data_IF_728193085547
#
_entry.id   IF_728193085547
#
_cell.length_a   1.000
_cell.length_b   1.000
_cell.length_c   1.000
_cell.angle_alpha   90.00
_cell.angle_beta   90.00
_cell.angle_gamma   90.00
#
_symmetry.space_group_name_H-M   'P 1'
#
loop_
_entity.id
_entity.type
_entity.pdbx_description
1 polymer ?
#
# COMPACT_ATOMS: atom_id res chain seq x y z
N UNK A 1 -5.28 14.65 -1.90
CA UNK A 1 -4.05 13.29 -2.62
C UNK A 1 -2.63 13.81 -1.42
N UNK A 2 -1.90 12.61 -1.56
CA UNK A 2 -0.65 12.65 -0.73
C UNK A 2 0.35 11.60 -1.60
N UNK A 3 1.47 11.61 -1.79
CA UNK A 3 1.88 10.28 -2.88
C UNK A 3 2.81 9.84 -1.69
N UNK A 4 3.17 8.79 -1.57
CA UNK A 4 4.33 8.34 -0.61
C UNK A 4 5.69 7.31 -1.51
N UNK A 5 6.41 8.20 -1.74
CA UNK A 5 7.58 7.35 -2.60
C UNK A 5 7.67 5.60 -2.06
N UNK A 6 7.83 5.04 -3.16
CA UNK A 6 8.24 3.53 -2.48
C UNK A 6 9.86 3.24 -2.68
N UNK A 7 10.61 3.12 -1.63
CA UNK A 7 11.62 3.59 -1.80
C UNK A 7 12.40 2.79 -1.19
N UNK A 8 12.22 0.91 -1.18
CA UNK A 8 12.42 -0.25 -0.34
C UNK A 8 14.25 -0.57 -0.29
N UNK A 9 14.31 -0.59 0.85
CA UNK A 9 15.24 -0.60 1.27
C UNK A 9 16.05 -2.27 0.91
N UNK A 10 16.92 -2.19 0.39
CA UNK A 10 17.94 -3.81 0.71
C UNK A 10 18.44 -4.42 1.70
N UNK A 11 18.43 -3.40 3.26
CA UNK A 11 19.22 -3.99 4.62
C UNK A 11 18.11 -4.09 5.71
N UNK A 12 16.51 -3.45 5.23
CA UNK A 12 15.40 -3.21 6.12
C UNK A 12 14.76 -4.71 6.07
N UNK A 13 14.35 -5.02 6.84
CA UNK A 13 12.71 -5.88 6.54
C UNK A 13 11.66 -5.77 7.42
N UNK A 14 10.25 -5.40 7.02
CA UNK A 14 10.43 -5.38 5.55
C UNK A 14 11.01 -4.28 4.28
N UNK A 15 11.65 -4.49 3.19
CA UNK A 15 12.21 -3.55 2.92
C UNK A 15 11.62 -2.21 2.79
N UNK A 16 10.25 -2.17 2.53
CA UNK A 16 9.46 -0.90 2.80
C UNK A 16 8.45 -1.15 3.61
N UNK A 17 8.25 0.14 4.37
CA UNK A 17 7.20 0.94 5.21
C UNK A 17 6.89 2.13 5.03
N UNK A 18 5.74 2.71 5.11
CA UNK A 18 5.36 3.77 5.40
C UNK A 18 4.06 4.01 6.34
N UNK A 19 3.92 4.87 6.70
CA UNK A 19 1.86 5.54 7.39
C UNK A 19 1.39 6.08 6.21
N UNK A 20 0.29 5.75 5.98
CA UNK A 20 -0.82 5.71 5.63
C UNK A 20 -2.03 6.53 6.64
N UNK A 21 -2.78 7.67 5.79
CA UNK A 21 -3.93 7.75 6.29
C UNK A 21 -5.07 7.91 5.83
N UNK A 22 -5.93 7.15 5.99
CA UNK A 22 -6.90 6.78 5.70
C UNK A 22 -8.25 6.91 6.30
N UNK A 23 -9.26 7.38 5.85
CA UNK A 23 -10.53 7.68 6.50
C UNK A 23 -10.65 8.29 7.98
N UNK A 24 -9.48 9.19 7.70
CA UNK A 24 -9.29 9.74 8.83
C UNK A 24 -8.17 9.20 10.69
N UNK A 25 -7.94 8.05 9.99
CA UNK A 25 -7.28 7.01 10.61
C UNK A 25 -5.95 6.55 9.94
N UNK A 26 -4.79 6.18 11.22
CA UNK A 26 -3.38 6.07 10.30
C UNK A 26 -3.31 4.42 10.67
N UNK A 27 -2.57 3.88 9.30
CA UNK A 27 -2.07 2.97 9.28
C UNK A 27 -0.79 2.68 9.05
N UNK A 28 -0.59 1.79 9.50
CA UNK A 28 1.02 0.48 8.84
C UNK A 28 0.95 0.10 7.73
N UNK A 29 1.73 0.52 6.79
CA UNK A 29 1.44 -0.12 5.59
C UNK A 29 3.30 -0.68 5.51
N UNK A 30 3.29 -1.99 4.61
CA UNK A 30 4.70 -2.33 4.73
C UNK A 30 4.42 -3.51 3.47
N UNK A 31 5.78 -3.62 2.05
CA UNK A 31 5.64 -4.75 1.16
C UNK A 31 6.83 -4.85 1.45
N UNK A 32 6.30 -6.82 0.92
CA UNK A 32 7.07 -7.62 0.88
C UNK A 32 7.11 -8.73 0.15
N UNK A 33 7.86 -9.36 -0.55
CA UNK A 33 8.48 -10.57 -1.18
C UNK A 33 7.45 -11.75 -0.81
N UNK A 34 6.34 -12.39 -1.54
CA UNK A 34 5.56 -13.16 -1.16
C UNK A 34 6.26 -14.20 -1.82
N UNK A 35 7.05 -15.56 -1.65
CA UNK A 35 7.48 -16.55 -2.67
C UNK A 35 6.29 -16.99 -2.87
N UNK A 36 5.60 -17.37 -2.62
CA UNK A 36 4.66 -18.35 -2.91
C UNK A 36 3.65 -17.94 -4.20
N UNK A 37 3.68 -16.46 -3.90
CA UNK A 37 3.15 -16.08 -5.16
C UNK A 37 4.11 -15.59 -6.18
N UNK A 38 5.06 -15.32 -5.94
CA UNK A 38 5.92 -15.00 -6.82
C UNK A 38 6.07 -13.36 -7.06
N UNK A 39 5.52 -12.45 -6.51
CA UNK A 39 4.86 -11.07 -6.44
C UNK A 39 5.10 -10.55 -5.14
N UNK A 40 5.60 -8.97 -5.46
CA UNK A 40 5.32 -8.36 -3.81
C UNK A 40 3.83 -8.23 -3.46
N UNK A 41 4.00 -8.03 -1.92
CA UNK A 41 2.42 -8.16 -1.26
C UNK A 41 2.39 -6.63 -0.77
N UNK A 42 1.24 -6.56 -0.24
CA UNK A 42 1.44 -5.32 0.30
C UNK A 42 0.04 -5.44 1.66
N UNK A 43 0.56 -4.57 2.83
CA UNK A 43 -0.22 -4.96 4.14
C UNK A 43 -0.50 -4.12 4.58
N UNK A 44 -1.62 -3.99 5.28
CA UNK A 44 -1.83 -2.90 6.03
C UNK A 44 -2.08 -3.15 7.45
N UNK A 45 -1.84 -2.82 8.27
CA UNK A 45 -2.26 -2.99 9.77
C UNK A 45 -2.25 -1.41 10.56
N UNK A 46 -3.64 -1.76 11.13
CA UNK A 46 -4.10 -0.59 12.39
C UNK A 46 -2.80 -0.16 13.27
N UNK A 47 -3.19 0.72 14.64
CA UNK A 47 -2.03 1.21 15.10
C UNK A 47 -2.06 -0.02 16.00
N UNK A 48 -2.97 -0.89 16.70
CA UNK A 48 -2.79 -1.95 17.71
C UNK A 48 -1.93 -3.21 16.97
N UNK A 49 -1.53 -2.72 15.51
CA UNK A 49 -0.91 -4.01 14.78
C UNK A 49 -2.14 -5.43 13.99
N UNK A 50 -3.50 -4.56 14.18
CA UNK A 50 -4.63 -6.15 13.87
C UNK A 50 -4.32 -5.53 12.40
N UNK A 51 -4.37 -6.52 11.77
CA UNK A 51 -4.36 -6.69 9.75
C UNK A 51 -5.81 -6.27 9.57
N UNK A 52 -5.64 -5.19 8.79
CA UNK A 52 -6.62 -4.62 8.07
C UNK A 52 -7.03 -5.39 6.67
N UNK A 53 -5.69 -5.19 6.30
CA UNK A 53 -5.38 -5.47 4.30
C UNK A 53 -4.40 -6.39 4.19
N UNK A 54 -4.15 -7.31 3.20
CA UNK A 54 -3.00 -8.00 3.08
C UNK A 54 -3.47 -8.69 1.28
N UNK A 55 -2.90 -8.02 0.56
CA UNK A 55 -2.86 -8.96 -0.89
C UNK A 55 -1.98 -8.68 -1.85
N UNK A 56 -1.87 -9.19 -3.35
CA UNK A 56 -0.76 -8.41 -4.21
C UNK A 56 -0.82 -6.93 -4.34
N UNK A 57 0.44 -6.97 -4.53
CA UNK A 57 0.90 -4.98 -4.56
C UNK A 57 0.37 -4.94 -6.48
N UNK A 58 -0.42 -4.11 -6.89
CA UNK A 58 -1.07 -4.37 -8.15
C UNK A 58 -0.97 -2.61 -8.19
N UNK A 59 0.09 -2.86 -9.13
CA UNK A 59 0.32 -0.95 -10.01
C UNK A 59 -1.61 -0.98 -11.16
N UNK A 60 -1.97 0.40 -10.11
CA UNK A 60 -2.85 0.84 -11.78
C UNK A 60 -1.69 1.75 -12.71
N UNK A 61 -2.57 1.23 -13.81
CA UNK A 61 -1.71 2.31 -15.63
C UNK A 61 -2.12 3.63 -15.06
N UNK A 62 -2.07 4.60 -15.78
CA UNK A 62 -1.84 5.63 -16.05
C UNK A 62 -3.09 6.35 -16.20
N UNK A 63 -4.33 5.38 -17.21
CA UNK A 63 -5.23 5.68 -17.10
C UNK A 63 -6.41 5.13 -17.06
N UNK A 64 -6.11 3.77 -15.55
CA UNK A 64 -7.35 3.31 -14.97
C UNK A 64 -6.26 2.53 -13.36
N UNK A 65 -7.57 3.03 -12.70
CA UNK A 65 -6.98 2.85 -11.05
C UNK A 65 -7.76 1.51 -10.92
N UNK A 66 -6.39 1.24 -9.98
CA UNK A 66 -6.68 -0.46 -9.46
C UNK A 66 -6.18 -0.47 -8.14
N UNK A 67 -7.50 0.00 -6.69
CA UNK A 67 -7.65 0.55 -5.92
C UNK A 67 -7.37 -0.82 -5.13
N UNK A 68 -6.19 -0.72 -3.87
CA UNK A 68 -4.88 -1.85 -3.50
C UNK A 68 -5.91 -2.43 -2.34
N UNK A 69 -7.01 -1.33 -1.57
CA UNK A 69 -7.60 -1.59 -0.56
C UNK A 69 -9.45 -1.80 -0.75
N UNK A 70 -9.69 -2.06 -1.88
CA UNK A 70 -11.00 -1.74 -2.41
C UNK A 70 -12.25 -2.32 -1.81
N UNK A 71 -13.16 -1.13 -1.00
CA UNK A 71 -14.16 -1.65 -0.07
C UNK A 71 -13.99 -1.74 1.47
N UNK A 72 -12.30 -1.38 2.14
CA UNK A 72 -12.33 -1.11 3.06
C UNK A 72 -12.73 0.03 3.72
N UNK A 73 -12.32 1.58 2.97
CA UNK A 73 -12.24 2.70 3.02
C UNK A 73 -13.84 3.22 2.62
N UNK A 74 -13.77 3.87 3.11
CA UNK A 74 -15.26 4.64 2.76
C UNK A 74 -15.13 5.91 1.87
N UNK A 75 -14.36 6.91 2.23
CA UNK A 75 -13.67 7.87 1.53
C UNK A 75 -12.34 7.54 0.92
N UNK A 76 -11.83 7.32 1.51
CA UNK A 76 -10.18 7.29 0.99
C UNK A 76 -9.46 6.27 -0.05
N UNK A 77 -8.88 6.70 -0.76
CA UNK A 77 -8.39 5.45 -1.80
C UNK A 77 -6.81 5.17 -1.56
N UNK A 78 -6.58 3.97 -1.76
CA UNK A 78 -5.04 3.70 -2.15
C UNK A 78 -4.53 2.83 -3.01
N UNK A 79 -4.12 3.66 -4.08
CA UNK A 79 -3.48 3.19 -5.16
C UNK A 79 -1.69 2.97 -5.07
N UNK A 80 -1.41 2.15 -6.12
CA UNK A 80 0.21 2.17 -6.51
C UNK A 80 0.44 2.28 -8.05
N UNK A 81 0.82 3.22 -8.26
CA UNK A 81 0.96 3.53 -9.36
C UNK A 81 2.34 2.73 -10.64
N UNK A 82 1.68 2.63 -11.51
CA UNK A 82 2.83 1.87 -12.20
C UNK A 82 4.39 2.59 -12.93
N UNK A 83 3.71 3.76 -13.80
CA UNK A 83 4.58 4.70 -14.19
C UNK A 83 5.58 5.80 -13.45
N UNK A 84 5.30 5.69 -11.94
CA UNK A 84 6.17 6.42 -11.08
C UNK A 84 6.94 5.61 -9.98
N UNK A 85 6.07 3.97 -9.81
CA UNK A 85 6.52 3.46 -8.46
C UNK A 85 5.94 3.91 -7.22
N UNK A 86 5.42 4.98 -7.06
CA UNK A 86 4.55 5.80 -5.65
C UNK A 86 3.17 4.93 -5.15
N UNK A 87 2.97 5.41 -4.02
CA UNK A 87 2.13 4.95 -3.64
C UNK A 87 1.14 6.37 -3.78
N UNK A 88 -0.53 6.66 -3.67
CA UNK A 88 -1.16 7.75 -3.79
C UNK A 88 -2.32 7.17 -3.27
N UNK A 89 -2.71 7.99 -1.79
CA UNK A 89 -3.71 8.15 -1.42
C UNK A 89 -4.31 9.51 -1.17
N UNK A 90 -5.36 9.35 -1.36
CA UNK A 90 -6.42 10.14 -0.92
C UNK A 90 -7.64 9.98 0.30
N UNK A 91 -7.49 11.58 1.17
CA UNK A 91 -8.42 11.40 2.54
C UNK A 91 -9.82 11.03 2.17
#
# INVERSE_FOLDING_TARGET
MTIIPFIPSLTASPPFQATFTLDGANYLGSVRWNIAGQRFYFTLTDQNGNLIWNGALVASPANFDIYLAPGIFKTSTLLFRDGTNNFEQTP
#
